data_IF_779111800299
#
_entry.id   IF_779111800299
#
_cell.length_a   1.000
_cell.length_b   1.000
_cell.length_c   1.000
_cell.angle_alpha   90.00
_cell.angle_beta   90.00
_cell.angle_gamma   90.00
#
_symmetry.space_group_name_H-M   'P 1'
#
loop_
_entity.id
_entity.type
_entity.pdbx_description
1 polymer ?
#
# COMPACT_ATOMS: atom_id res chain seq x y z
N UNK A 1 39.75 47.13 31.74
CA UNK A 1 39.45 45.88 31.89
C UNK A 1 38.47 45.55 30.67
N UNK A 2 38.69 45.02 30.17
CA UNK A 2 37.14 44.88 29.39
C UNK A 2 37.21 43.20 28.98
N UNK A 3 36.25 42.51 29.67
CA UNK A 3 36.56 41.00 29.43
C UNK A 3 35.29 40.85 28.13
N UNK A 4 35.98 40.36 26.76
CA UNK A 4 35.59 39.96 25.46
C UNK A 4 34.85 38.71 25.97
N UNK A 5 33.52 38.32 26.11
CA UNK A 5 32.46 37.31 26.18
C UNK A 5 32.67 36.48 24.55
N UNK A 6 33.35 35.10 24.71
CA UNK A 6 33.65 34.53 23.62
C UNK A 6 31.98 33.45 23.45
N UNK A 7 31.66 33.65 22.60
CA UNK A 7 29.99 33.41 21.94
C UNK A 7 30.80 31.78 21.20
N UNK A 8 30.79 31.20 22.10
CA UNK A 8 30.21 29.49 22.02
C UNK A 8 29.39 29.20 21.05
N UNK A 9 29.33 29.45 19.21
CA UNK A 9 28.21 28.31 19.43
C UNK A 9 28.75 26.92 18.83
N UNK A 10 27.81 25.90 19.18
CA UNK A 10 27.57 24.90 19.13
C UNK A 10 27.90 24.34 17.50
N UNK A 11 29.07 23.90 16.98
CA UNK A 11 29.28 23.16 15.47
C UNK A 11 28.13 21.97 15.29
N UNK A 12 27.09 22.10 14.52
CA UNK A 12 26.89 21.43 14.34
C UNK A 12 27.53 19.86 13.86
N UNK A 13 27.76 18.35 14.66
CA UNK A 13 28.55 17.71 14.39
C UNK A 13 28.28 16.90 13.06
N UNK A 14 28.59 16.91 12.27
CA UNK A 14 27.63 16.55 10.54
C UNK A 14 28.50 14.28 10.45
N UNK A 15 27.79 14.02 11.96
CA UNK A 15 28.32 12.36 11.92
C UNK A 15 27.37 11.80 10.19
N UNK A 16 28.10 11.00 10.52
CA UNK A 16 26.99 9.92 9.07
C UNK A 16 25.87 9.15 9.91
N UNK A 17 24.51 10.29 8.67
CA UNK A 17 23.42 9.53 9.67
C UNK A 17 23.29 8.30 10.52
N UNK A 18 22.55 8.24 11.45
CA UNK A 18 22.46 6.38 11.88
C UNK A 18 21.59 5.40 11.42
N UNK A 19 21.71 3.88 11.32
CA UNK A 19 20.74 3.29 10.51
C UNK A 19 19.32 4.04 11.02
N UNK A 20 19.38 4.50 12.01
CA UNK A 20 17.48 4.80 12.18
C UNK A 20 17.17 6.04 11.51
N UNK A 21 18.20 7.03 12.04
CA UNK A 21 17.64 8.35 10.96
C UNK A 21 17.41 8.32 9.30
N UNK A 22 18.53 7.12 8.68
CA UNK A 22 18.70 6.94 7.56
C UNK A 22 17.15 6.22 7.30
N UNK A 23 16.49 5.32 7.87
CA UNK A 23 14.98 4.41 7.94
C UNK A 23 14.07 6.00 8.13
N UNK A 24 13.97 6.57 9.14
CA UNK A 24 13.42 7.82 9.14
C UNK A 24 13.45 8.78 7.74
N UNK A 25 14.47 9.04 7.57
CA UNK A 25 14.53 10.20 6.25
C UNK A 25 13.80 9.42 4.94
N UNK A 26 13.65 7.93 4.63
CA UNK A 26 13.59 7.50 3.49
C UNK A 26 12.21 7.77 3.60
N UNK A 27 11.43 7.09 4.94
CA UNK A 27 9.78 7.02 5.27
C UNK A 27 9.09 8.46 4.72
N UNK A 28 10.09 9.77 5.25
CA UNK A 28 9.62 10.80 5.43
C UNK A 28 9.43 11.28 3.86
N UNK A 29 10.50 10.96 3.15
CA UNK A 29 10.38 11.42 1.74
C UNK A 29 9.62 10.48 0.89
N UNK A 30 8.96 9.20 1.43
CA UNK A 30 7.89 8.43 0.81
C UNK A 30 6.58 9.18 1.42
N UNK A 31 6.70 10.12 2.10
CA UNK A 31 5.13 11.03 2.55
C UNK A 31 5.07 11.66 1.80
N UNK A 32 6.00 12.46 1.77
CA UNK A 32 6.22 13.45 0.72
C UNK A 32 6.11 13.51 -0.76
N UNK A 33 6.52 12.49 -0.90
CA UNK A 33 6.51 12.20 -2.45
C UNK A 33 5.29 11.19 -2.90
N UNK A 34 4.62 11.07 -1.87
CA UNK A 34 2.78 10.52 -2.07
C UNK A 34 2.33 12.06 -2.13
N UNK A 35 2.20 12.71 -1.31
CA UNK A 35 1.70 14.14 -1.64
C UNK A 35 1.95 14.76 -2.67
N UNK A 36 2.80 14.33 -3.26
CA UNK A 36 3.40 15.86 -5.11
C UNK A 36 2.64 14.75 -5.88
N UNK A 37 2.71 13.37 -5.41
CA UNK A 37 2.20 12.74 -6.56
C UNK A 37 0.54 13.07 -6.82
N UNK A 38 -0.03 12.82 -5.37
CA UNK A 38 -1.54 13.32 -5.33
C UNK A 38 -1.97 14.55 -5.80
N UNK A 39 -1.16 15.65 -6.17
CA UNK A 39 -1.21 17.01 -6.28
C UNK A 39 -0.91 17.23 -7.30
N UNK A 40 -0.11 17.07 -7.71
CA UNK A 40 0.39 17.42 -9.33
C UNK A 40 0.35 15.92 -10.19
N UNK A 41 -0.18 14.48 -9.94
CA UNK A 41 -0.12 13.34 -10.77
C UNK A 41 1.20 13.17 -11.12
N UNK A 42 1.67 11.91 -11.75
CA UNK A 42 3.07 11.36 -12.40
C UNK A 42 3.43 12.40 -13.36
N UNK A 43 2.73 12.72 -14.34
CA UNK A 43 3.42 12.75 -15.29
C UNK A 43 4.10 14.56 -15.39
N UNK A 44 3.24 15.35 -14.28
CA UNK A 44 3.88 16.61 -14.08
C UNK A 44 4.94 16.57 -12.88
N UNK A 45 5.01 15.80 -12.11
CA UNK A 45 6.03 15.13 -11.22
C UNK A 45 7.78 14.79 -12.13
N UNK A 46 8.53 15.90 -11.60
CA UNK A 46 9.53 15.79 -11.60
C UNK A 46 10.42 15.16 -10.64
N UNK A 47 11.65 14.71 -10.71
CA UNK A 47 12.34 14.62 -9.49
C UNK A 47 12.90 16.15 -8.87
N UNK A 48 13.15 16.88 -10.00
CA UNK A 48 13.33 18.40 -9.29
C UNK A 48 12.31 19.12 -8.08
N UNK A 49 10.85 18.81 -8.33
CA UNK A 49 9.82 18.83 -7.95
C UNK A 49 9.45 18.26 -6.51
N UNK A 50 9.86 17.27 -6.73
CA UNK A 50 10.28 16.07 -5.15
C UNK A 50 11.19 16.27 -4.34
N UNK A 51 12.24 16.66 -5.10
CA UNK A 51 13.71 17.01 -4.19
C UNK A 51 13.29 18.59 -3.30
N UNK A 52 12.66 19.53 -4.11
CA UNK A 52 12.37 20.39 -3.22
C UNK A 52 11.32 20.70 -2.50
N UNK A 53 10.35 19.59 -2.72
CA UNK A 53 8.53 19.66 -2.11
C UNK A 53 9.34 18.48 -0.73
N UNK A 54 10.28 17.51 -0.79
CA UNK A 54 10.86 17.06 0.15
C UNK A 54 11.90 17.43 0.77
N UNK A 55 12.28 18.69 0.57
CA UNK A 55 13.85 19.10 0.89
C UNK A 55 14.73 18.02 0.90
N UNK A 56 15.16 17.47 0.08
CA UNK A 56 16.48 16.78 -0.16
C UNK A 56 16.79 16.93 -1.23
N UNK A 57 18.24 16.03 -1.71
CA UNK A 57 19.17 16.50 -2.68
C UNK A 57 18.17 15.27 -3.54
N UNK A 58 18.57 15.91 -5.37
CA UNK A 58 18.23 15.14 -6.46
C UNK A 58 18.76 13.42 -6.32
N UNK A 59 20.59 13.68 -5.57
CA UNK A 59 21.43 12.59 -5.79
C UNK A 59 20.64 11.61 -4.62
N UNK A 60 20.19 12.10 -3.51
CA UNK A 60 19.38 11.58 -2.52
C UNK A 60 18.55 10.64 -2.78
N UNK A 61 17.15 11.39 -3.78
CA UNK A 61 16.35 10.54 -4.51
C UNK A 61 16.58 9.34 -5.33
N UNK A 62 17.57 9.50 -6.17
CA UNK A 62 18.28 8.67 -6.87
C UNK A 62 19.30 7.18 -6.20
N UNK A 63 19.88 8.21 -5.44
CA UNK A 63 21.01 7.02 -4.38
C UNK A 63 19.64 5.72 -3.86
N UNK A 64 18.71 6.29 -3.08
CA UNK A 64 17.71 5.72 -2.45
C UNK A 64 16.55 4.79 -3.97
N UNK A 65 15.87 5.36 -4.29
CA UNK A 65 14.86 5.10 -5.45
C UNK A 65 15.32 4.56 -7.15
N UNK A 66 16.73 5.15 -7.52
CA UNK A 66 16.93 5.25 -8.67
C UNK A 66 16.28 5.92 -10.04
N UNK A 67 14.78 5.74 -9.89
CA UNK A 67 13.99 6.81 -10.79
C UNK A 67 12.95 7.33 -10.07
N UNK A 68 11.98 8.09 -10.53
CA UNK A 68 10.74 8.11 -10.53
C UNK A 68 9.74 7.27 -10.99
N UNK A 69 10.12 5.86 -11.55
CA UNK A 69 9.05 5.05 -11.24
C UNK A 69 9.57 3.87 -10.37
N UNK A 70 10.43 3.71 -9.99
CA UNK A 70 10.73 2.82 -8.61
C UNK A 70 10.38 4.01 -6.99
N UNK A 71 10.62 4.74 -7.52
CA UNK A 71 10.14 6.04 -6.26
C UNK A 71 8.31 5.81 -5.95
N UNK A 72 7.99 5.31 -7.08
CA UNK A 72 6.29 5.38 -7.07
C UNK A 72 6.03 4.37 -6.67
N UNK A 73 6.91 3.28 -6.91
CA UNK A 73 7.03 2.00 -6.54
C UNK A 73 6.96 1.36 -5.00
N UNK A 74 7.75 2.20 -4.33
CA UNK A 74 8.35 2.29 -3.26
C UNK A 74 7.14 3.30 -2.27
N UNK A 75 6.02 3.99 -3.13
CA UNK A 75 5.18 4.65 -2.16
C UNK A 75 3.52 3.49 -2.40
N UNK A 76 3.57 3.00 -3.41
CA UNK A 76 2.96 1.99 -3.32
C UNK A 76 3.10 0.67 -2.31
N UNK A 77 4.46 0.41 -2.45
CA UNK A 77 4.51 -0.67 -1.49
C UNK A 77 4.29 -0.01 0.13
N UNK A 78 4.97 1.09 0.33
CA UNK A 78 4.49 1.76 1.25
C UNK A 78 2.94 1.71 2.34
N UNK A 79 2.16 1.80 1.21
CA UNK A 79 0.74 1.98 1.38
C UNK A 79 0.41 0.58 1.98
N UNK A 80 0.47 -0.16 0.60
CA UNK A 80 0.32 -1.55 0.62
C UNK A 80 0.72 -2.63 2.15
N UNK A 81 2.26 -2.14 2.39
CA UNK A 81 2.38 -2.34 3.94
C UNK A 81 1.49 -3.16 5.04
N UNK A 82 0.51 -1.12 5.43
CA UNK A 82 -0.63 -1.35 5.74
C UNK A 82 -1.46 -2.45 5.96
N UNK A 83 -1.54 -3.36 4.96
CA UNK A 83 -2.56 -4.05 4.69
C UNK A 83 -2.22 -5.31 4.94
N UNK A 84 -0.58 -5.67 4.91
CA UNK A 84 -0.42 -7.17 5.52
C UNK A 84 0.46 -7.03 6.56
N UNK A 85 0.88 -5.56 7.20
CA UNK A 85 1.46 -5.35 8.54
C UNK A 85 0.89 -6.48 10.16
N UNK A 86 -0.64 -6.54 9.99
CA UNK A 86 -1.44 -7.35 11.03
C UNK A 86 -1.39 -8.85 10.85
N UNK A 87 -0.78 -9.06 9.48
CA UNK A 87 -0.72 -10.47 8.67
C UNK A 87 0.19 -10.60 8.74
N UNK A 88 1.77 -11.22 9.58
CA UNK A 88 3.32 -11.12 9.11
C UNK A 88 3.53 -12.52 8.15
N UNK A 89 2.17 -13.39 8.92
CA UNK A 89 2.02 -14.83 8.36
C UNK A 89 0.66 -15.22 8.24
N UNK A 90 0.09 -15.03 7.12
CA UNK A 90 -1.39 -15.07 7.44
C UNK A 90 -1.71 -17.15 6.97
N UNK A 91 -0.83 -17.76 6.72
CA UNK A 91 -0.60 -19.33 6.81
C UNK A 91 -0.01 -19.60 8.17
N UNK A 92 0.07 -18.81 9.05
CA UNK A 92 0.90 -19.73 10.31
C UNK A 92 -0.60 -19.05 11.43
N UNK A 93 -1.49 -18.23 10.97
CA UNK A 93 -2.69 -18.22 11.46
C UNK A 93 -3.94 -19.17 12.19
N UNK A 94 -3.86 -19.89 13.12
CA UNK A 94 -4.24 -21.08 13.01
C UNK A 94 -6.00 -20.74 13.62
N UNK A 95 -6.83 -19.56 13.23
CA UNK A 95 -8.22 -19.20 13.48
C UNK A 95 -8.51 -19.92 12.26
N UNK A 96 -10.13 -20.28 12.46
CA UNK A 96 -10.98 -20.82 11.34
C UNK A 96 -10.87 -19.76 10.00
N UNK A 97 -10.79 -20.22 9.04
CA UNK A 97 -10.26 -19.52 7.62
C UNK A 97 -11.48 -17.76 7.60
N UNK A 98 -12.78 -18.28 8.24
CA UNK A 98 -13.50 -17.28 7.97
C UNK A 98 -13.93 -16.20 9.22
N UNK A 99 -12.90 -16.24 10.27
CA UNK A 99 -12.01 -15.32 11.06
C UNK A 99 -11.11 -14.96 10.38
N UNK A 100 -9.54 -15.64 9.92
CA UNK A 100 -8.59 -15.07 9.22
C UNK A 100 -9.02 -13.72 8.19
N UNK A 101 -10.10 -14.81 7.03
CA UNK A 101 -10.44 -14.36 5.55
C UNK A 101 -11.47 -13.02 6.09
N UNK A 102 -12.29 -12.77 6.94
CA UNK A 102 -12.68 -11.47 7.42
C UNK A 102 -11.74 -10.53 8.19
N UNK A 103 -11.11 -10.96 9.12
CA UNK A 103 -9.65 -10.11 9.09
C UNK A 103 -9.00 -9.20 8.47
N UNK A 104 -8.83 -10.32 7.56
CA UNK A 104 -7.67 -10.04 6.25
C UNK A 104 -8.63 -9.04 5.06
N UNK A 105 -9.65 -9.18 4.82
CA UNK A 105 -10.76 -8.56 4.08
C UNK A 105 -11.07 -7.41 4.88
N UNK A 106 -11.19 -7.07 5.76
CA UNK A 106 -11.43 -5.67 6.49
C UNK A 106 -10.61 -4.40 6.58
N UNK A 107 -9.46 -5.59 6.89
CA UNK A 107 -8.00 -4.24 6.65
C UNK A 107 -8.07 -4.46 5.22
N UNK A 108 -7.72 -5.03 4.66
CA UNK A 108 -7.51 -4.26 3.21
C UNK A 108 -8.84 -3.26 2.46
N UNK A 109 -10.05 -3.87 2.97
CA UNK A 109 -11.18 -2.67 2.70
C UNK A 109 -11.18 -1.65 3.26
N UNK A 110 -10.54 -1.52 4.21
CA UNK A 110 -10.23 -0.36 4.66
C UNK A 110 -9.10 0.29 4.27
N UNK A 111 -8.01 -0.07 4.07
CA UNK A 111 -6.82 0.88 3.54
C UNK A 111 -7.03 0.99 2.13
N UNK A 112 -7.89 -0.03 1.60
CA UNK A 112 -7.95 0.03 -0.68
C UNK A 112 -8.77 1.76 -0.46
N UNK A 113 -10.22 1.69 0.49
CA UNK A 113 -10.81 2.68 0.30
C UNK A 113 -10.58 3.85 1.13
N UNK A 114 -9.16 4.16 1.83
CA UNK A 114 -8.98 5.32 2.36
C UNK A 114 -8.04 6.15 0.97
N UNK A 115 -8.32 7.57 1.56
CA UNK A 115 -8.57 8.99 0.79
C UNK A 115 -6.81 9.07 -0.15
N UNK A 116 -5.97 8.51 0.49
CA UNK A 116 -4.55 8.18 0.05
C UNK A 116 -4.72 7.28 -1.00
N UNK A 117 -4.95 5.95 -1.15
CA UNK A 117 -5.00 4.94 -1.25
C UNK A 117 -5.71 5.07 -3.17
N UNK A 118 -6.90 6.16 -2.72
CA UNK A 118 -7.97 5.86 -3.62
C UNK A 118 -7.38 6.83 -4.76
N UNK A 119 -6.58 8.23 -4.10
CA UNK A 119 -5.90 9.39 -4.63
C UNK A 119 -5.11 8.63 -5.74
N UNK A 120 -4.02 7.98 -5.22
CA UNK A 120 -3.21 7.13 -6.18
C UNK A 120 -3.71 5.84 -7.15
N UNK A 121 -4.45 5.38 -6.72
CA UNK A 121 -5.37 4.55 -7.55
C UNK A 121 -5.78 5.43 -9.28
N UNK A 122 -6.39 6.72 -8.43
CA UNK A 122 -6.95 7.76 -9.53
C UNK A 122 -5.67 7.98 -10.93
N UNK A 123 -4.63 8.48 -9.81
CA UNK A 123 -3.49 8.97 -10.85
C UNK A 123 -2.98 8.04 -11.95
N UNK A 124 -2.91 6.17 -11.05
CA UNK A 124 -2.64 5.42 -12.46
C UNK A 124 -3.83 5.25 -13.27
N UNK A 125 -4.87 5.27 -12.61
CA UNK A 125 -5.85 5.00 -13.93
C UNK A 125 -6.06 6.17 -14.90
N UNK A 126 -5.62 7.09 -14.98
CA UNK A 126 -5.92 8.42 -15.58
C UNK A 126 -4.51 8.59 -16.13
N UNK A 127 -3.70 8.36 -16.05
CA UNK A 127 -2.02 8.22 -16.67
C UNK A 127 -1.28 7.15 -17.35
N UNK A 128 -1.99 5.71 -16.14
CA UNK A 128 -0.96 4.48 -17.05
C UNK A 128 -1.12 4.31 -18.19
N UNK A 129 -1.93 4.53 -19.47
CA UNK A 129 -1.41 4.59 -20.83
C UNK A 129 -0.96 5.35 -21.59
N UNK A 130 -0.30 6.44 -21.00
CA UNK A 130 1.06 7.42 -21.29
C UNK A 130 2.08 7.15 -20.58
N UNK A 131 2.44 6.01 -18.97
CA UNK A 131 3.24 5.79 -18.33
C UNK A 131 2.97 4.50 -18.40
N UNK A 132 3.55 3.49 -18.75
CA UNK A 132 3.25 1.65 -18.78
C UNK A 132 4.02 1.54 -17.45
N UNK A 133 4.84 1.95 -17.08
CA UNK A 133 5.86 1.70 -16.27
C UNK A 133 5.34 2.06 -14.66
N UNK A 134 4.83 3.27 -14.80
CA UNK A 134 3.25 3.59 -13.74
C UNK A 134 2.51 2.34 -13.38
N UNK A 135 1.86 1.82 -14.31
CA UNK A 135 0.82 0.73 -14.06
C UNK A 135 1.24 -0.52 -13.92
N UNK A 136 2.45 -1.25 -14.22
CA UNK A 136 3.39 -2.21 -13.80
C UNK A 136 4.12 -1.71 -12.31
N UNK A 137 4.48 -0.79 -11.48
CA UNK A 137 4.90 -0.77 -10.39
C UNK A 137 3.74 -0.61 -9.39
N UNK A 138 2.70 -0.01 -9.91
CA UNK A 138 1.35 -0.06 -9.05
C UNK A 138 0.88 -1.73 -8.92
N UNK A 139 0.62 -2.77 -9.90
CA UNK A 139 0.42 -3.46 -9.93
C UNK A 139 1.21 -4.70 -8.79
N UNK A 140 2.47 -4.48 -9.52
CA UNK A 140 3.16 -5.65 -8.51
C UNK A 140 2.96 -5.14 -7.29
N UNK A 141 3.40 -3.96 -6.58
CA UNK A 141 3.64 -3.40 -5.51
C UNK A 141 2.37 -3.08 -4.53
N UNK A 142 1.02 -3.65 -5.22
CA UNK A 142 -0.20 -3.15 -4.58
C UNK A 142 -0.96 -5.01 -4.84
N UNK A 143 -1.85 -4.90 -6.03
CA UNK A 143 -2.50 -5.83 -6.08
C UNK A 143 -1.71 -7.42 -5.94
N UNK A 144 -0.90 -7.48 -6.93
CA UNK A 144 -0.15 -8.62 -7.47
C UNK A 144 0.13 -9.33 -5.63
N UNK A 145 1.21 -8.56 -5.14
CA UNK A 145 1.27 -8.71 -3.54
C UNK A 145 -0.25 -9.48 -2.29
N UNK A 146 -1.37 -8.86 -2.83
CA UNK A 146 -2.31 -9.43 -2.25
C UNK A 146 -2.87 -10.70 -2.64
N UNK A 147 -2.62 -10.84 -3.89
CA UNK A 147 -2.79 -12.22 -4.72
C UNK A 147 -2.03 -13.11 -4.08
N UNK A 148 -0.40 -13.02 -4.12
CA UNK A 148 0.48 -13.94 -3.01
C UNK A 148 0.32 -13.84 -2.26
N UNK A 149 -0.38 -13.59 -1.40
CA UNK A 149 -0.88 -13.58 -0.31
C UNK A 149 -1.91 -15.11 0.23
N UNK A 150 -2.86 -14.81 -0.75
CA UNK A 150 -4.00 -15.47 -0.75
C UNK A 150 -3.57 -16.97 -1.76
N UNK A 151 -2.94 -16.51 -2.65
CA UNK A 151 -2.70 -17.55 -2.63
C UNK A 151 -1.97 -18.76 -1.85
N UNK A 152 -0.76 -18.27 -1.38
CA UNK A 152 -0.25 -18.97 -0.10
C UNK A 152 -0.96 -19.24 0.70
N UNK A 153 -1.92 -18.80 1.37
CA UNK A 153 -3.19 -18.84 2.01
C UNK A 153 -4.07 -20.23 1.80
N UNK A 154 -4.51 -19.85 0.36
CA UNK A 154 -5.51 -21.16 0.40
C UNK A 154 -5.01 -22.74 -0.89
N UNK A 155 -3.89 -22.27 -0.60
CA UNK A 155 -2.75 -23.58 -0.93
C UNK A 155 -2.66 -24.01 0.36
N UNK A 156 -2.07 -23.72 1.66
CA UNK A 156 -2.15 -24.50 2.86
C UNK A 156 -3.30 -24.47 3.17
N UNK A 157 -4.61 -24.36 3.44
CA UNK A 157 -5.79 -24.39 3.42
C UNK A 157 -6.28 -25.36 2.70
N UNK A 158 -6.05 -25.88 1.28
CA UNK A 158 -6.27 -27.05 0.29
C UNK A 158 -5.71 -28.01 1.16
N UNK A 159 -4.50 -27.89 1.16
CA UNK A 159 -3.32 -29.35 1.56
C UNK A 159 -4.03 -29.66 2.94
N UNK A 160 -4.37 -28.95 3.56
CA UNK A 160 -4.82 -29.41 5.00
C UNK A 160 -6.26 -30.21 4.94
N UNK A 161 -7.08 -29.62 3.91
CA UNK A 161 -8.60 -30.62 3.71
C UNK A 161 -9.46 -29.54 4.02
N UNK A 162 -9.24 -28.50 4.24
CA UNK A 162 -9.83 -27.16 5.06
C UNK A 162 -10.89 -26.66 3.63
N UNK A 163 -10.40 -26.24 2.80
CA UNK A 163 -10.76 -25.79 1.79
C UNK A 163 -10.85 -26.61 0.81
N UNK A 164 -11.37 -26.58 -0.65
CA UNK A 164 -11.29 -27.31 -1.81
C UNK A 164 -11.36 -26.72 -3.01
N UNK A 165 -10.45 -26.09 -3.55
CA UNK A 165 -10.18 -25.04 -4.47
C UNK A 165 -9.56 -25.86 -5.94
N UNK A 166 -9.80 -26.02 -6.45
CA UNK A 166 -9.61 -26.71 -7.98
C UNK A 166 -8.21 -25.56 -8.69
N UNK A 167 -8.66 -24.06 -8.75
CA UNK A 167 -8.40 -23.05 -9.09
C UNK A 167 -7.34 -22.07 -7.90
N UNK A 168 -6.31 -22.33 -7.70
CA UNK A 168 -6.47 -21.56 -6.31
C UNK A 168 -5.99 -20.17 -6.71
N UNK A 169 -4.85 -19.85 -7.79
CA UNK A 169 -4.79 -18.48 -8.47
C UNK A 169 -6.02 -17.90 -8.75
N UNK A 170 -7.48 -18.13 -9.90
CA UNK A 170 -8.25 -17.40 -10.06
C UNK A 170 -9.04 -17.13 -8.68
N UNK A 171 -9.11 -18.45 -7.95
CA UNK A 171 -10.05 -18.21 -6.51
C UNK A 171 -9.74 -16.94 -5.79
N UNK A 172 -7.95 -17.00 -5.67
CA UNK A 172 -7.77 -15.90 -4.77
C UNK A 172 -7.96 -14.30 -6.03
N UNK A 173 -8.18 -14.17 -7.33
CA UNK A 173 -8.79 -12.92 -7.90
C UNK A 173 -10.19 -12.91 -7.56
N UNK A 174 -10.65 -13.73 -7.60
CA UNK A 174 -12.25 -13.56 -7.46
C UNK A 174 -12.97 -13.44 -6.00
N UNK A 175 -12.35 -13.69 -4.88
CA UNK A 175 -12.35 -13.66 -3.32
C UNK A 175 -11.82 -11.95 -3.44
N UNK A 176 -10.38 -11.31 -4.14
CA UNK A 176 -10.00 -10.16 -3.86
C UNK A 176 -11.54 -9.37 -4.42
N UNK A 177 -12.01 -9.73 -5.52
CA UNK A 177 -13.07 -9.06 -6.27
C UNK A 177 -14.60 -8.95 -5.51
N UNK A 178 -14.51 -9.91 -4.68
CA UNK A 178 -15.55 -9.96 -4.15
C UNK A 178 -15.45 -9.31 -3.06
N UNK A 179 -14.61 -9.06 -2.63
CA UNK A 179 -14.30 -8.03 -1.22
C UNK A 179 -14.55 -7.00 -1.70
N UNK A 180 -13.73 -6.19 -2.70
CA UNK A 180 -13.85 -4.78 -3.25
C UNK A 180 -15.10 -4.61 -3.53
N UNK A 181 -15.32 -5.02 -4.55
CA UNK A 181 -17.24 -5.03 -4.70
C UNK A 181 -17.56 -3.75 -5.12
N UNK A 182 -18.43 -3.57 -5.41
CA UNK A 182 -19.36 -2.25 -5.21
C UNK A 182 -18.77 -1.09 -4.87
N UNK A 183 -18.64 -1.77 -3.20
CA UNK A 183 -18.03 -0.34 -2.63
C UNK A 183 -16.72 0.50 -2.77
N UNK A 184 -15.48 -0.23 -3.41
CA UNK A 184 -14.67 0.24 -3.78
C UNK A 184 -14.95 1.19 -4.66
N UNK A 185 -15.33 0.58 -5.83
CA UNK A 185 -15.77 1.17 -7.32
C UNK A 185 -16.24 2.36 -7.05
N UNK A 186 -17.66 2.31 -6.20
CA UNK A 186 -18.18 3.71 -5.99
C UNK A 186 -17.21 4.82 -5.46
N UNK A 187 -16.55 4.59 -4.73
CA UNK A 187 -15.36 5.61 -4.14
C UNK A 187 -14.37 6.52 -5.03
N UNK A 188 -14.36 5.07 -5.92
CA UNK A 188 -13.17 5.41 -6.92
C UNK A 188 -13.36 6.52 -7.62
N UNK A 189 -14.89 6.18 -8.30
CA UNK A 189 -15.32 7.07 -9.77
C UNK A 189 -15.89 8.44 -9.09
N UNK A 190 -15.92 8.41 -7.10
CA UNK A 190 -16.23 9.81 -6.33
C UNK A 190 -18.09 9.90 -6.60
N UNK A 191 -18.21 8.42 -6.75
CA UNK A 191 -20.44 8.66 -6.71
C UNK A 191 -20.61 7.94 -5.17
N UNK A 192 -20.79 9.07 -4.18
CA UNK A 192 -21.79 9.28 -3.15
C UNK A 192 -20.88 9.06 -1.88
N UNK A 193 -20.94 8.99 -0.75
CA UNK A 193 -20.08 8.69 0.74
C UNK A 193 -19.25 8.05 0.46
N UNK A 194 -18.21 8.27 1.61
CA UNK A 194 -17.27 7.23 2.15
C UNK A 194 -17.78 6.74 2.76
N UNK A 195 -17.07 5.21 1.83
CA UNK A 195 -17.56 3.56 2.81
C UNK A 195 -18.07 3.71 4.07
N UNK A 196 -19.16 3.71 4.88
CA UNK A 196 -19.03 3.84 6.54
C UNK A 196 -18.96 2.33 7.31
N UNK A 197 -18.19 2.45 8.13
CA UNK A 197 -17.77 0.90 8.77
C UNK A 197 -18.73 -0.20 8.83
N UNK A 198 -20.27 0.15 8.83
CA UNK A 198 -20.71 -0.63 8.70
C UNK A 198 -21.31 -1.01 7.38
N UNK A 199 -21.24 -0.16 6.46
CA UNK A 199 -21.30 -0.86 4.82
C UNK A 199 -20.14 -1.50 4.45
N UNK A 200 -18.70 -1.43 4.99
CA UNK A 200 -17.54 -2.14 5.23
C UNK A 200 -17.80 -3.73 5.59
N UNK A 201 -18.23 -3.65 7.07
CA UNK A 201 -18.41 -5.01 7.57
C UNK A 201 -19.92 -5.84 6.47
N UNK A 202 -20.68 -5.44 5.99
CA UNK A 202 -21.48 -6.15 5.41
C UNK A 202 -21.18 -6.15 4.30
N UNK A 203 -20.39 -5.56 3.36
CA UNK A 203 -19.75 -6.34 2.46
C UNK A 203 -18.88 -7.27 2.48
N UNK A 204 -17.96 -7.40 3.73
CA UNK A 204 -16.81 -8.29 4.05
C UNK A 204 -17.72 -9.81 4.22
N UNK A 205 -19.08 -9.21 5.36
CA UNK A 205 -19.52 -10.53 5.66
C UNK A 205 -20.53 -11.32 4.63
N UNK A 206 -20.94 -10.60 3.53
CA UNK A 206 -21.26 -10.78 2.72
C UNK A 206 -20.56 -11.78 1.53
N UNK A 207 -19.45 -11.41 1.35
CA UNK A 207 -18.08 -11.87 0.16
C UNK A 207 -17.52 -13.00 0.81
N UNK A 208 -17.39 -12.95 2.37
CA UNK A 208 -17.00 -14.54 3.47
C UNK A 208 -17.89 -15.53 2.90
N UNK A 209 -19.02 -15.15 3.36
CA UNK A 209 -20.58 -15.93 3.70
C UNK A 209 -20.36 -16.77 2.14
N UNK A 210 -20.53 -16.47 1.25
CA UNK A 210 -20.54 -16.41 -0.26
C UNK A 210 -19.20 -17.44 -0.66
N UNK A 211 -18.29 -17.06 -0.11
CA UNK A 211 -16.99 -17.64 -0.89
C UNK A 211 -16.90 -19.13 0.15
N UNK A 212 -17.04 -19.25 1.14
CA UNK A 212 -16.86 -20.24 2.23
C UNK A 212 -17.62 -21.46 1.54
N UNK A 213 -19.11 -20.72 1.24
CA UNK A 213 -19.93 -22.01 0.80
C UNK A 213 -19.75 -22.44 -0.37
N UNK A 214 -18.87 -22.36 -1.16
CA UNK A 214 -17.96 -22.40 -2.71
C UNK A 214 -16.97 -23.33 -2.52
N UNK A 215 -16.59 -23.52 -1.14
CA UNK A 215 -15.09 -23.95 -1.07
C UNK A 215 -14.82 -24.94 0.14
N UNK A 216 -15.56 -24.46 0.95
CA UNK A 216 -16.32 -25.79 2.05
C UNK A 216 -16.66 -26.78 1.69
N UNK A 217 -16.46 -27.82 2.34
CA UNK A 217 -17.05 -29.17 2.34
C UNK A 217 -18.05 -29.32 3.50
#
# INVERSE_FOLDING_TARGET
MSQRLSSDKPRATGGRPTKEEAIQRREQLLVEATQVFLDYGYGLTSIDLLAREAHVAKRTIYQHFGSKAELFGAVIRRLSDRIFEPFPNLTADSRPPDQVLTAFAEQLLMQVTSSEVIGVHRVVIGEAHRFPELAQQFYQNGPARALAVLVQYFDAQNQLGILHISDISLTAEQFLNLVLGECHRRILFGIGQTATAESMKRQVAGAIALFLRGYQG
#
